data_IF_109470195774
#
_entry.id   IF_109470195774
#
_cell.length_a   1.000
_cell.length_b   1.000
_cell.length_c   1.000
_cell.angle_alpha   90.00
_cell.angle_beta   90.00
_cell.angle_gamma   90.00
#
_symmetry.space_group_name_H-M   'P 1'
#
loop_
_entity.id
_entity.type
_entity.pdbx_description
1 polymer ?
#
# COMPACT_ATOMS: atom_id res chain seq x y z
N UNK A 1 -13.67 7.73 10.33
CA UNK A 1 -14.08 7.09 11.37
C UNK A 1 -15.15 5.98 11.62
N UNK A 2 -14.78 5.63 12.68
CA UNK A 2 -16.20 4.38 13.10
C UNK A 2 -16.96 4.76 13.27
N UNK A 3 -17.26 6.10 13.67
CA UNK A 3 -18.71 6.60 13.97
C UNK A 3 -19.63 7.25 12.56
N UNK A 4 -18.73 7.41 11.50
CA UNK A 4 -19.41 8.19 10.17
C UNK A 4 -19.84 6.86 10.01
N UNK A 5 -19.81 5.49 9.78
CA UNK A 5 -20.69 4.32 9.72
C UNK A 5 -22.09 5.09 9.75
N UNK A 6 -22.17 5.40 11.20
CA UNK A 6 -23.65 5.71 12.04
C UNK A 6 -24.09 6.60 11.52
N UNK A 7 -23.07 8.12 11.74
CA UNK A 7 -23.52 9.09 11.29
C UNK A 7 -24.08 9.49 9.95
N UNK A 8 -23.06 8.52 8.66
CA UNK A 8 -23.26 8.77 7.50
C UNK A 8 -23.98 8.04 7.00
N UNK A 9 -24.66 6.86 7.57
CA UNK A 9 -25.44 5.67 7.17
C UNK A 9 -26.47 5.52 5.82
N UNK A 10 -27.15 6.54 6.37
CA UNK A 10 -28.54 6.94 5.40
C UNK A 10 -27.96 7.36 4.10
N UNK A 11 -27.21 8.08 3.90
CA UNK A 11 -26.12 8.58 2.59
C UNK A 11 -24.98 7.48 2.09
N UNK A 12 -24.92 6.13 2.50
CA UNK A 12 -24.55 4.86 2.05
C UNK A 12 -25.22 4.52 0.77
N UNK A 13 -24.92 4.03 -0.18
CA UNK A 13 -25.73 2.80 -1.26
C UNK A 13 -25.77 1.64 -0.71
N UNK A 14 -27.16 0.89 -1.15
CA UNK A 14 -27.04 -0.39 -0.07
C UNK A 14 -25.86 -1.55 -0.29
N UNK A 15 -25.04 -1.16 -1.52
CA UNK A 15 -23.93 -1.68 -1.52
C UNK A 15 -22.66 -1.33 -1.18
N UNK A 16 -21.39 -1.45 -1.05
CA UNK A 16 -19.98 -0.99 -0.25
C UNK A 16 -20.35 -1.29 0.58
N UNK A 17 -20.72 0.13 1.94
CA UNK A 17 -20.25 -0.28 3.47
C UNK A 17 -21.42 -1.13 3.91
N UNK A 18 -23.04 -0.19 3.64
CA UNK A 18 -24.33 -1.08 4.24
C UNK A 18 -24.31 -2.18 3.94
N UNK A 19 -24.16 -2.86 2.92
CA UNK A 19 -24.03 -3.97 2.61
C UNK A 19 -22.57 -5.26 3.05
N UNK A 20 -21.40 -4.38 3.38
CA UNK A 20 -20.48 -4.83 4.38
C UNK A 20 -21.08 -4.93 6.04
N UNK A 21 -21.80 -4.16 6.68
CA UNK A 21 -22.54 -3.92 7.76
C UNK A 21 -23.23 -5.17 7.94
N UNK A 22 -24.01 -5.62 6.79
CA UNK A 22 -25.10 -6.25 6.93
C UNK A 22 -25.04 -7.68 6.85
N UNK A 23 -23.88 -8.53 5.99
CA UNK A 23 -23.31 -9.72 5.44
C UNK A 23 -22.30 -9.88 5.83
N UNK A 24 -21.75 -8.92 6.30
CA UNK A 24 -20.28 -8.95 7.00
C UNK A 24 -20.14 -9.16 8.24
N UNK A 25 -19.34 -9.20 9.08
CA UNK A 25 -18.71 -9.33 10.79
C UNK A 25 -18.23 -7.77 10.69
N UNK A 26 -18.92 -7.43 12.03
CA UNK A 26 -18.54 -5.88 12.31
C UNK A 26 -18.02 -6.03 13.71
N UNK A 27 -16.32 -6.30 14.11
CA UNK A 27 -15.58 -6.21 15.11
C UNK A 27 -15.67 -5.33 15.80
N UNK A 28 -16.70 -4.62 16.84
CA UNK A 28 -17.71 -3.40 17.63
C UNK A 28 -16.60 -3.16 18.55
N UNK A 29 -15.26 -3.82 19.05
CA UNK A 29 -14.38 -3.24 19.95
C UNK A 29 -13.05 -4.07 19.59
N UNK A 30 -12.86 -3.88 18.83
CA UNK A 30 -11.41 -4.07 17.86
C UNK A 30 -10.31 -2.85 18.53
N UNK A 31 -9.18 -3.10 19.10
CA UNK A 31 -7.96 -2.40 19.40
C UNK A 31 -7.22 -2.91 19.47
N UNK A 32 -5.96 -1.89 18.80
CA UNK A 32 -4.65 -2.40 19.14
C UNK A 32 -4.17 -1.91 20.49
N UNK A 33 -2.77 -3.55 20.46
CA UNK A 33 -2.26 -3.16 21.88
C UNK A 33 -1.33 -2.56 21.88
N UNK A 34 -0.56 -1.37 21.10
CA UNK A 34 0.48 -0.47 20.97
C UNK A 34 0.00 0.61 20.47
N UNK A 35 1.15 1.43 20.75
CA UNK A 35 0.43 2.76 20.86
C UNK A 35 1.42 3.54 19.63
N UNK A 36 1.90 3.15 18.85
CA UNK A 36 2.12 3.51 17.72
C UNK A 36 1.32 3.35 16.40
N UNK A 37 0.34 3.92 15.51
CA UNK A 37 -0.31 3.73 14.79
C UNK A 37 -0.39 4.47 13.72
N UNK A 38 1.02 4.75 13.49
CA UNK A 38 0.81 5.56 11.64
C UNK A 38 0.95 4.69 10.93
N UNK A 39 0.74 5.07 9.51
CA UNK A 39 0.43 4.12 8.27
C UNK A 39 1.25 3.28 8.27
N UNK A 40 2.83 3.32 7.94
CA UNK A 40 3.69 2.23 7.84
C UNK A 40 3.38 0.80 9.37
N UNK A 41 3.16 1.39 10.47
CA UNK A 41 2.59 0.26 11.11
C UNK A 41 1.53 -0.45 11.56
N UNK A 42 0.80 -0.16 10.60
CA UNK A 42 -0.91 -0.20 11.33
C UNK A 42 -0.81 -1.09 9.65
N UNK A 43 -0.70 -0.49 8.48
CA UNK A 43 0.03 -1.77 7.53
C UNK A 43 0.72 -3.21 7.78
N UNK A 44 1.70 -2.57 8.20
CA UNK A 44 2.68 -3.80 8.42
C UNK A 44 1.55 -4.90 9.30
N UNK A 45 0.94 -4.32 10.35
CA UNK A 45 0.31 -5.25 11.37
C UNK A 45 -1.14 -5.58 10.45
N UNK A 46 -1.53 -5.21 9.18
CA UNK A 46 -2.41 -5.80 9.06
C UNK A 46 -2.30 -7.01 8.14
N UNK A 47 -1.33 -6.85 6.74
CA UNK A 47 -0.47 -7.61 6.35
C UNK A 47 0.00 -8.77 6.83
N UNK A 48 0.27 -8.69 8.12
CA UNK A 48 1.44 -9.62 8.53
C UNK A 48 0.47 -10.68 9.96
N UNK A 49 -0.51 -9.92 10.08
CA UNK A 49 -1.19 -10.23 11.55
C UNK A 49 -0.52 -10.20 12.64
N UNK A 50 0.60 -9.50 12.83
CA UNK A 50 1.43 -9.22 14.23
C UNK A 50 1.32 -8.10 14.33
N UNK A 51 1.91 -7.84 15.56
CA UNK A 51 2.51 -6.61 16.39
C UNK A 51 3.40 -6.06 15.84
N UNK A 52 4.36 -4.34 16.48
CA UNK A 52 5.38 -4.22 16.04
C UNK A 52 6.76 -4.90 16.75
N UNK A 53 6.18 -5.50 17.56
CA UNK A 53 7.39 -6.02 18.12
C UNK A 53 7.99 -7.42 17.45
N UNK A 54 6.93 -8.43 16.46
CA UNK A 54 6.82 -9.32 15.72
C UNK A 54 7.41 -9.02 14.85
N UNK A 55 6.49 -7.80 13.91
CA UNK A 55 6.80 -7.48 12.65
C UNK A 55 7.72 -6.63 12.27
N UNK A 56 8.34 -6.16 13.56
CA UNK A 56 9.68 -5.37 12.98
C UNK A 56 9.73 -3.74 12.66
N UNK A 57 8.35 -3.39 12.08
CA UNK A 57 7.94 -1.79 12.04
C UNK A 57 7.86 -1.23 13.01
N UNK A 58 8.38 0.24 12.64
CA UNK A 58 8.14 0.74 14.58
C UNK A 58 7.96 2.40 13.54
N UNK A 59 8.57 2.37 12.29
CA UNK A 59 8.48 3.81 12.01
C UNK A 59 8.30 3.50 9.74
N UNK A 60 8.07 4.64 9.20
CA UNK A 60 8.62 4.91 7.88
C UNK A 60 10.36 4.79 7.84
N UNK A 61 10.65 5.64 9.03
CA UNK A 61 13.03 5.98 9.15
C UNK A 61 12.62 5.90 11.10
N UNK A 62 13.55 5.07 10.72
CA UNK A 62 14.14 4.78 11.99
C UNK A 62 15.83 5.30 12.49
N UNK A 63 15.93 5.43 13.44
CA UNK A 63 17.72 5.50 13.56
C UNK A 63 18.23 4.06 14.30
N UNK A 64 18.89 3.41 13.47
CA UNK A 64 19.94 1.79 14.07
C UNK A 64 21.03 2.60 14.99
N UNK A 65 21.01 2.20 16.03
CA UNK A 65 22.06 2.47 17.21
C UNK A 65 23.29 1.47 16.70
N UNK A 66 23.03 0.71 16.38
CA UNK A 66 24.18 -0.24 16.03
C UNK A 66 24.97 0.01 15.54
N UNK A 67 23.99 -0.05 13.73
CA UNK A 67 24.61 0.42 13.02
C UNK A 67 25.33 2.52 12.58
N UNK A 68 24.85 2.96 13.63
CA UNK A 68 24.80 4.35 13.71
C UNK A 68 24.78 4.86 12.21
N UNK A 69 23.39 4.51 11.87
CA UNK A 69 22.69 5.17 11.31
C UNK A 69 21.64 5.53 10.58
N UNK A 70 20.30 6.38 9.85
CA UNK A 70 19.02 6.27 9.43
C UNK A 70 19.01 4.95 8.93
N UNK A 71 17.50 4.15 8.85
CA UNK A 71 17.32 3.29 8.55
C UNK A 71 15.80 3.31 7.21
N UNK A 72 15.93 3.09 5.73
CA UNK A 72 14.15 3.80 6.01
C UNK A 72 13.68 2.31 5.95
N UNK A 73 12.54 2.18 6.03
CA UNK A 73 11.53 0.93 5.71
C UNK A 73 11.31 0.26 4.53
N UNK A 74 11.68 0.85 3.43
CA UNK A 74 11.07 0.11 2.12
C UNK A 74 12.97 0.86 1.25
N UNK A 75 13.65 1.93 1.80
CA UNK A 75 14.88 2.33 0.72
C UNK A 75 15.48 0.85 0.28
N UNK A 76 16.32 0.99 -0.52
CA UNK A 76 17.00 -0.23 -0.71
C UNK A 76 17.88 0.45 -2.05
N UNK A 77 19.11 0.42 -1.59
CA UNK A 77 19.96 0.97 -2.95
C UNK A 77 20.77 -0.16 -3.75
N UNK A 78 20.59 -1.39 -3.75
CA UNK A 78 20.85 -2.11 -4.39
C UNK A 78 19.39 -2.50 -5.74
N UNK A 79 18.51 -1.92 -5.31
CA UNK A 79 17.18 -1.72 -6.51
C UNK A 79 16.79 -0.08 -7.21
N UNK A 80 16.14 -0.36 -8.38
CA UNK A 80 16.31 1.00 -8.90
C UNK A 80 14.49 0.50 -9.29
N UNK A 81 14.48 1.71 -9.40
CA UNK A 81 12.82 1.89 -10.42
C UNK A 81 12.98 1.75 -11.94
N UNK A 82 11.65 0.93 -12.24
CA UNK A 82 11.38 0.50 -13.62
C UNK A 82 11.02 1.55 -14.23
N UNK A 83 11.34 2.03 -15.72
CA UNK A 83 11.25 3.05 -16.62
C UNK A 83 11.25 4.33 -16.18
N UNK A 84 12.13 4.69 -15.00
CA UNK A 84 12.27 5.73 -13.98
C UNK A 84 13.59 6.21 -13.96
N UNK A 85 14.35 7.28 -14.38
CA UNK A 85 15.63 7.68 -14.34
C UNK A 85 16.15 8.93 -13.28
N UNK A 86 15.01 9.16 -12.85
CA UNK A 86 14.66 10.44 -11.66
C UNK A 86 15.69 9.78 -10.59
N UNK A 87 16.18 8.77 -9.91
CA UNK A 87 16.70 8.64 -8.74
C UNK A 87 16.12 8.65 -7.51
N UNK A 88 14.28 8.79 -7.34
CA UNK A 88 13.89 8.18 -6.04
C UNK A 88 13.03 7.02 -6.46
N UNK A 89 12.81 6.09 -6.03
CA UNK A 89 12.20 4.68 -5.69
C UNK A 89 13.33 3.19 -6.06
N UNK A 90 14.75 3.25 -5.25
CA UNK A 90 15.11 2.19 -4.95
C UNK A 90 14.53 1.55 -3.54
N UNK A 91 13.30 0.38 -4.06
CA UNK A 91 12.66 0.08 -2.87
C UNK A 91 12.58 -1.14 -3.10
N UNK A 92 12.62 -1.91 -1.82
CA UNK A 92 12.06 -3.39 -1.25
C UNK A 92 12.04 -3.15 -0.40
N UNK A 93 10.90 -4.73 0.23
CA UNK A 93 10.48 -5.00 1.35
C UNK A 93 11.14 -5.76 2.11
N UNK A 94 12.50 -5.48 2.04
CA UNK A 94 13.75 -6.19 2.80
C UNK A 94 14.14 -6.16 4.61
N UNK A 95 13.77 -5.10 4.90
CA UNK A 95 13.42 -4.23 6.17
C UNK A 95 11.82 -4.52 6.85
N UNK A 96 11.08 -5.33 6.49
CA UNK A 96 9.89 -5.92 6.77
C UNK A 96 10.14 -7.22 7.34
N UNK A 97 10.64 -7.74 8.12
CA UNK A 97 10.77 -8.34 9.28
C UNK A 97 10.01 -10.41 8.92
N UNK A 98 8.51 -9.88 9.31
CA UNK A 98 7.26 -10.63 9.20
C UNK A 98 7.08 -10.98 7.35
N UNK A 99 6.43 -12.46 7.83
CA UNK A 99 5.46 -13.02 6.82
C UNK A 99 4.78 -11.71 6.20
N UNK A 100 4.20 -11.19 4.95
CA UNK A 100 2.75 -11.12 5.18
C UNK A 100 1.82 -12.28 4.40
N UNK A 101 0.32 -11.36 4.15
CA UNK A 101 -0.58 -12.63 3.74
C UNK A 101 -0.50 -12.96 2.22
N UNK A 102 0.17 -11.98 1.87
CA UNK A 102 0.79 -12.20 0.39
C UNK A 102 1.83 -13.06 0.19
N UNK A 103 2.95 -12.83 0.98
CA UNK A 103 4.00 -14.31 1.06
C UNK A 103 3.01 -15.55 1.32
N UNK A 104 2.66 -15.77 2.54
CA UNK A 104 1.91 -17.01 2.54
C UNK A 104 1.03 -17.22 1.63
N UNK A 105 0.10 -16.57 1.27
CA UNK A 105 -0.68 -16.99 -0.17
C UNK A 105 -0.02 -17.58 -0.89
N UNK A 106 1.55 -16.84 -1.69
CA UNK A 106 2.35 -17.13 -2.68
C UNK A 106 2.62 -18.56 -2.28
N UNK A 107 3.19 -18.83 -1.00
CA UNK A 107 3.53 -19.67 -0.45
C UNK A 107 3.05 -21.10 -0.63
N UNK A 108 1.55 -20.92 0.22
CA UNK A 108 0.74 -22.15 0.01
C UNK A 108 -0.36 -22.51 -1.33
N UNK A 109 -0.51 -21.57 -2.42
CA UNK A 109 -1.34 -21.39 -3.50
C UNK A 109 -0.61 -20.66 -4.61
N UNK A 110 0.69 -21.59 -4.96
CA UNK A 110 1.84 -20.64 -6.02
C UNK A 110 1.34 -20.02 -7.51
N UNK A 111 0.29 -20.74 -7.61
CA UNK A 111 -0.83 -20.44 -8.95
C UNK A 111 -1.60 -19.42 -8.79
N UNK A 112 -1.79 -18.71 -7.62
CA UNK A 112 -2.42 -17.31 -7.87
C UNK A 112 -1.49 -16.47 -7.82
N UNK A 113 -2.33 -15.03 -9.05
CA UNK A 113 -2.25 -14.47 -8.73
C UNK A 113 -2.36 -12.87 -7.62
N UNK A 114 -1.07 -12.51 -7.76
CA UNK A 114 -0.91 -11.71 -6.23
C UNK A 114 -0.48 -10.53 -7.30
N UNK A 115 -1.75 -9.09 -6.59
CA UNK A 115 -1.32 -8.20 -7.31
C UNK A 115 -1.40 -6.92 -6.11
N UNK A 116 -0.54 -5.89 -5.80
CA UNK A 116 -0.66 -4.73 -4.84
C UNK A 116 -0.53 -3.93 -5.88
N UNK A 117 -1.44 -2.76 -5.72
CA UNK A 117 -1.66 -1.05 -6.66
C UNK A 117 -1.95 -0.12 -5.23
N UNK A 118 -0.81 0.58 -4.96
CA UNK A 118 -0.75 2.12 -4.34
C UNK A 118 -0.35 3.46 -4.60
N UNK A 119 -1.13 4.51 -4.15
CA UNK A 119 -0.45 5.79 -5.08
C UNK A 119 1.26 5.85 -4.35
N UNK A 120 0.86 5.77 -3.51
CA UNK A 120 2.91 5.85 -2.16
C UNK A 120 3.38 4.40 -2.26
N UNK A 121 4.23 4.24 -2.77
CA UNK A 121 5.44 2.77 -2.67
C UNK A 121 5.58 1.88 -1.37
N UNK A 122 5.59 2.75 -0.29
CA UNK A 122 5.41 2.35 1.16
C UNK A 122 4.09 1.30 1.21
N UNK A 123 2.90 1.73 1.48
CA UNK A 123 1.74 1.45 0.95
C UNK A 123 2.05 -0.09 0.29
N UNK A 124 1.81 0.36 -0.92
CA UNK A 124 2.37 -1.29 -2.00
C UNK A 124 3.36 -2.24 -1.44
N UNK A 125 3.71 -2.02 -1.39
CA UNK A 125 5.51 -2.75 -0.69
C UNK A 125 4.77 -3.32 0.67
N UNK A 126 4.61 -2.85 1.75
CA UNK A 126 4.34 -3.41 2.91
C UNK A 126 3.34 -4.23 2.56
N UNK A 127 1.96 -4.09 1.94
CA UNK A 127 0.97 -5.04 2.00
C UNK A 127 1.67 -5.83 0.80
N UNK A 128 2.26 -5.89 0.17
CA UNK A 128 2.37 -7.28 -1.08
C UNK A 128 3.73 -7.72 0.05
N UNK A 129 4.40 -7.38 0.67
CA UNK A 129 5.34 -7.99 1.30
C UNK A 129 6.60 -8.53 0.38
N UNK A 130 7.42 -9.49 -0.13
CA UNK A 130 8.43 -10.54 -1.10
C UNK A 130 7.73 -10.46 -2.21
N UNK A 131 6.62 -10.77 -2.36
CA UNK A 131 5.63 -11.89 -3.19
C UNK A 131 4.76 -10.89 -4.19
N UNK A 132 4.32 -11.48 -5.39
CA UNK A 132 3.73 -10.66 -6.26
C UNK A 132 3.95 -9.46 -7.22
N UNK A 133 2.85 -9.04 -7.65
CA UNK A 133 3.40 -7.32 -8.84
C UNK A 133 2.96 -6.71 -7.91
N UNK A 134 4.09 -5.44 -8.09
CA UNK A 134 3.84 -4.23 -6.83
C UNK A 134 3.81 -3.12 -7.79
N UNK A 135 2.90 -2.38 -7.49
CA UNK A 135 3.08 -1.18 -8.30
C UNK A 135 2.37 -0.03 -7.64
N UNK A 136 3.13 1.09 -7.85
CA UNK A 136 2.92 2.36 -6.96
C UNK A 136 2.73 3.68 -7.99
N UNK A 137 2.86 4.88 -7.47
CA UNK A 137 2.98 6.16 -8.93
C UNK A 137 3.82 7.04 -8.64
N UNK A 138 4.65 7.14 -9.22
CA UNK A 138 5.93 7.88 -9.46
C UNK A 138 5.40 9.22 -10.00
N UNK A 139 5.04 10.12 -8.40
CA UNK A 139 4.00 11.67 -8.45
C UNK A 139 4.57 12.30 -9.44
N UNK A 140 5.76 12.54 -9.74
CA UNK A 140 7.02 13.49 -10.34
C UNK A 140 6.61 13.52 -12.00
N UNK A 141 6.10 12.25 -12.36
CA UNK A 141 5.83 11.92 -13.94
C UNK A 141 4.23 11.34 -13.90
N UNK A 142 3.72 11.63 -12.97
CA UNK A 142 2.19 10.89 -12.50
C UNK A 142 1.88 9.50 -13.19
N UNK A 143 3.15 9.12 -13.27
CA UNK A 143 3.55 7.66 -14.15
C UNK A 143 3.42 6.54 -13.22
N UNK A 144 2.61 5.10 -13.43
CA UNK A 144 3.05 3.80 -12.32
C UNK A 144 3.91 3.03 -12.63
N UNK A 145 5.27 3.25 -11.47
CA UNK A 145 6.13 1.90 -11.65
C UNK A 145 6.10 1.01 -10.67
N UNK A 146 7.32 0.13 -10.78
CA UNK A 146 7.62 -0.73 -9.71
C UNK A 146 9.40 -1.21 -9.54
N UNK A 147 9.49 -1.51 -8.80
CA UNK A 147 10.73 -1.66 -8.02
C UNK A 147 11.62 -3.26 -8.88
N UNK A 148 13.06 -3.10 -9.22
CA UNK A 148 13.63 -4.25 -10.00
C UNK A 148 13.61 -5.35 -8.95
N UNK A 149 13.10 -5.30 -7.65
CA UNK A 149 13.22 -6.49 -6.68
C UNK A 149 11.54 -7.10 -6.94
N UNK A 150 10.80 -6.60 -7.79
CA UNK A 150 9.33 -6.99 -8.33
C UNK A 150 10.13 -7.80 -9.82
N UNK A 151 9.99 -7.01 -10.38
CA UNK A 151 10.03 -6.82 -11.88
C UNK A 151 11.19 -6.30 -12.37
N UNK A 152 11.61 -6.33 -13.79
CA UNK A 152 13.06 -5.84 -14.30
C UNK A 152 12.22 -4.76 -15.21
N UNK A 153 10.73 -5.10 -16.09
CA UNK A 153 10.30 -3.98 -16.60
C UNK A 153 8.56 -4.29 -16.01
N UNK A 154 7.80 -3.13 -16.64
CA UNK A 154 6.80 -2.71 -16.44
C UNK A 154 5.66 -4.27 -17.72
N UNK A 155 4.79 -4.55 -17.15
CA UNK A 155 3.56 -5.32 -18.16
C UNK A 155 3.09 -4.14 -19.06
N UNK A 156 2.61 -5.02 -20.37
CA UNK A 156 2.20 -4.30 -21.19
C UNK A 156 0.71 -3.28 -20.70
N UNK A 157 0.17 -3.64 -20.05
CA UNK A 157 -1.26 -3.12 -19.44
C UNK A 157 -0.47 -1.71 -18.72
N UNK A 158 0.42 -1.72 -18.07
CA UNK A 158 0.98 -0.39 -16.97
C UNK A 158 1.43 0.02 -18.56
N UNK A 159 2.30 0.18 -18.94
CA UNK A 159 2.95 0.67 -20.02
C UNK A 159 2.65 1.23 -20.84
N UNK A 160 1.14 0.30 -21.59
CA UNK A 160 0.15 1.36 -22.32
C UNK A 160 -0.73 2.42 -21.48
N UNK A 161 -0.50 2.19 -20.24
CA UNK A 161 -1.80 2.85 -19.10
C UNK A 161 -1.01 4.56 -19.52
N UNK A 162 0.21 4.64 -18.75
CA UNK A 162 1.14 5.09 -18.61
C UNK A 162 1.58 6.31 -20.17
N UNK A 163 1.47 5.49 -21.36
CA UNK A 163 1.66 6.10 -22.47
C UNK A 163 0.72 6.97 -23.19
N UNK A 164 -0.66 6.61 -22.55
CA UNK A 164 -1.46 7.27 -22.95
C UNK A 164 -1.78 8.82 -21.90
N UNK A 165 -0.91 9.04 -21.18
CA UNK A 165 -1.08 10.08 -20.02
C UNK A 165 -2.49 10.55 -20.20
N UNK A 166 -3.21 9.27 -19.30
CA UNK A 166 -4.92 10.07 -18.68
C UNK A 166 -4.44 10.93 -17.64
N UNK A 167 -3.53 10.83 -17.12
CA UNK A 167 -3.42 11.85 -15.42
C UNK A 167 -3.74 13.26 -16.22
N UNK A 168 -2.68 13.73 -16.96
CA UNK A 168 -3.36 14.64 -17.61
C UNK A 168 -4.99 15.49 -17.62
N UNK A 169 -5.59 14.56 -18.54
CA UNK A 169 -7.03 14.57 -18.26
C UNK A 169 -7.70 14.52 -16.94
N UNK A 170 -7.54 14.03 -16.09
CA UNK A 170 -7.74 14.26 -15.08
C UNK A 170 -7.14 15.23 -14.31
N UNK A 171 -6.09 16.03 -14.37
CA UNK A 171 -5.70 16.62 -13.47
C UNK A 171 -6.14 18.07 -13.77
N UNK A 172 -7.10 18.45 -14.71
CA UNK A 172 -8.17 19.67 -15.52
C UNK A 172 -9.66 19.25 -15.15
N UNK A 173 -10.43 17.72 -14.55
CA UNK A 173 -11.10 17.81 -14.26
C UNK A 173 -11.66 18.53 -12.82
N UNK A 174 -12.83 19.68 -12.66
CA UNK A 174 -13.29 19.86 -11.60
C UNK A 174 -13.64 19.08 -10.72
N UNK A 175 -13.99 18.70 -9.59
CA UNK A 175 -14.11 17.88 -8.55
C UNK A 175 -14.95 18.60 -8.18
N UNK A 176 -16.47 17.76 -7.76
CA UNK A 176 -17.81 18.30 -7.39
C UNK A 176 -18.31 17.15 -6.65
N UNK A 177 -18.99 17.36 -5.35
CA UNK A 177 -19.89 16.95 -4.50
C UNK A 177 -20.86 15.90 -4.73
N UNK A 178 -20.65 14.60 -5.01
CA UNK A 178 -21.75 13.86 -5.19
C UNK A 178 -22.86 14.06 -4.27
N UNK A 179 -22.93 14.68 -3.30
CA UNK A 179 -24.16 14.98 -2.74
C UNK A 179 -24.49 16.52 -2.33
N UNK A 180 -25.43 17.20 -2.62
CA UNK A 180 -26.13 18.61 -2.43
C UNK A 180 -25.28 19.15 -1.29
N UNK A 181 -24.77 20.45 -1.10
CA UNK A 181 -24.15 21.25 -0.36
C UNK A 181 -25.51 21.76 0.34
N UNK A 182 -25.89 21.48 1.42
CA UNK A 182 -26.77 22.16 2.70
C UNK A 182 -26.52 23.32 2.82
#
# INVERSE_FOLDING_TARGET
>A
HADDLTRYGENFSSGGFNRLCREGVWFTNASLNYMQTTTPVSLATLSTGATPSIHGVVADRWFDYVGNKEVSLIEDRKEQSVNYSGGSGSYSPRNLVAQTLSDALAQQHPDSHIATIAVEPLSAIVMAGRSGEVYWMETLQSSWTTSSYYSKELPKWIADYNYQDQNEEYAIKRWTSLLPYD
#
